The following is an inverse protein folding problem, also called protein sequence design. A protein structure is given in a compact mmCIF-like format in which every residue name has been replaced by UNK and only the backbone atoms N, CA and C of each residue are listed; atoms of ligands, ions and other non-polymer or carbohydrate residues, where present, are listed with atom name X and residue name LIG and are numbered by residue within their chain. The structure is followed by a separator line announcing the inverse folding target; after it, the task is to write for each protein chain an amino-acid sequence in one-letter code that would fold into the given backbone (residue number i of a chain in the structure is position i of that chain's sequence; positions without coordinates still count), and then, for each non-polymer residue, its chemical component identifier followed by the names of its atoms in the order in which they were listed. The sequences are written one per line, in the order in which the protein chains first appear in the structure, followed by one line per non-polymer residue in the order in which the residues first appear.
data_IF_051020706510
#
_entry.id   IF_051020706510
#
_cell.length_a   1.000
_cell.length_b   1.000
_cell.length_c   1.000
_cell.angle_alpha   90.00
_cell.angle_beta   90.00
_cell.angle_gamma   90.00
#
_symmetry.space_group_name_H-M   'P 1'
#
loop_
_entity.id
_entity.type
_entity.pdbx_description
1 polymer ?
#
# COMPACT_ATOMS: atom_id res chain seq x y z
N UNK A 1 -34.77 97.92 41.94
CA UNK A 1 -34.86 97.59 40.42
C UNK A 1 -33.51 96.44 40.36
N UNK A 2 -33.65 95.36 40.39
CA UNK A 2 -32.87 94.43 39.93
C UNK A 2 -33.09 92.91 39.78
N UNK A 3 -33.55 92.75 39.38
CA UNK A 3 -33.74 91.63 38.09
C UNK A 3 -32.91 90.30 38.18
N UNK A 4 -32.91 89.58 39.33
CA UNK A 4 -31.95 88.34 39.32
C UNK A 4 -32.60 87.16 38.33
N UNK A 5 -32.17 86.79 37.30
CA UNK A 5 -32.02 85.01 37.02
C UNK A 5 -31.21 84.60 37.24
N UNK A 6 -32.52 83.29 37.66
CA UNK A 6 -32.18 82.36 37.91
C UNK A 6 -31.79 81.39 36.85
N UNK A 7 -30.71 80.66 36.99
CA UNK A 7 -30.23 79.64 35.78
C UNK A 7 -30.25 78.04 36.61
N UNK A 8 -31.00 76.87 35.77
CA UNK A 8 -31.43 75.91 36.10
C UNK A 8 -29.94 74.85 35.63
N UNK A 9 -29.47 74.47 36.02
CA UNK A 9 -28.61 73.20 35.45
C UNK A 9 -29.11 72.13 35.46
N UNK A 10 -29.48 71.65 34.82
CA UNK A 10 -29.61 70.47 33.95
C UNK A 10 -28.56 69.00 33.93
N UNK A 11 -28.55 68.37 35.30
CA UNK A 11 -27.32 67.16 35.29
C UNK A 11 -28.04 66.14 34.32
N UNK A 12 -26.91 66.27 32.86
CA UNK A 12 -27.41 64.64 32.35
C UNK A 12 -26.47 63.38 32.85
N UNK A 13 -27.70 62.54 32.94
CA UNK A 13 -26.79 61.48 33.17
C UNK A 13 -26.93 60.40 32.15
N UNK A 14 -25.39 60.41 31.86
CA UNK A 14 -24.90 59.72 31.21
C UNK A 14 -24.79 57.61 31.17
N UNK A 15 -26.49 57.16 31.23
CA UNK A 15 -26.36 55.70 31.66
C UNK A 15 -25.55 54.71 30.46
N UNK A 16 -24.60 54.40 30.95
CA UNK A 16 -23.61 53.47 30.59
C UNK A 16 -24.41 52.11 30.21
N UNK A 17 -24.69 51.77 29.18
CA UNK A 17 -25.07 50.58 28.85
C UNK A 17 -24.35 49.05 28.63
N UNK A 18 -23.59 48.90 29.63
CA UNK A 18 -22.78 47.42 29.10
C UNK A 18 -23.14 46.30 28.39
N UNK A 19 -23.07 46.27 26.95
CA UNK A 19 -23.45 45.08 26.46
C UNK A 19 -22.53 43.68 26.80
N UNK A 20 -23.35 43.01 27.62
CA UNK A 20 -22.61 41.52 27.83
C UNK A 20 -22.55 40.71 26.67
N UNK A 21 -21.46 40.77 25.53
CA UNK A 21 -21.37 39.56 24.77
C UNK A 21 -21.39 37.86 25.40
N UNK A 22 -22.42 37.34 24.69
CA UNK A 22 -21.90 36.12 25.09
C UNK A 22 -20.84 35.26 24.72
N UNK A 23 -19.94 35.09 25.57
CA UNK A 23 -18.45 34.20 25.28
C UNK A 23 -19.19 32.77 25.04
N UNK A 24 -19.51 32.71 23.52
CA UNK A 24 -19.62 31.11 23.12
C UNK A 24 -18.05 30.13 23.22
N UNK A 25 -18.22 29.59 24.54
CA UNK A 25 -17.15 28.21 24.21
C UNK A 25 -17.33 27.42 23.29
N UNK A 26 -16.38 27.55 22.30
CA UNK A 26 -16.03 26.21 21.56
C UNK A 26 -15.32 25.31 22.25
N UNK A 27 -16.33 24.48 22.34
CA UNK A 27 -15.75 23.43 23.13
C UNK A 27 -15.19 22.37 21.90
N UNK A 28 -13.84 21.63 22.06
CA UNK A 28 -12.94 21.19 21.41
C UNK A 28 -13.45 19.93 20.55
N UNK A 29 -13.87 19.80 19.95
CA UNK A 29 -14.66 18.20 19.45
C UNK A 29 -13.30 17.31 19.66
N UNK A 30 -13.69 16.69 20.67
CA UNK A 30 -12.25 15.00 20.75
C UNK A 30 -12.62 14.63 19.76
N UNK A 31 -11.53 14.34 18.48
CA UNK A 31 -11.69 13.45 17.87
C UNK A 31 -11.52 12.28 18.01
N UNK A 32 -12.50 11.50 18.02
CA UNK A 32 -12.72 10.37 18.59
C UNK A 32 -11.89 9.13 17.66
N UNK A 33 -10.82 8.60 18.63
CA UNK A 33 -10.09 7.52 17.92
C UNK A 33 -10.78 6.80 16.95
N UNK A 34 -10.36 6.31 15.56
CA UNK A 34 -10.90 5.49 14.63
C UNK A 34 -11.27 3.79 15.82
N UNK A 35 -12.35 3.32 15.21
CA UNK A 35 -12.46 2.07 15.97
C UNK A 35 -11.28 1.19 15.64
N UNK A 36 -11.20 0.15 16.21
CA UNK A 36 -9.71 -0.60 16.22
C UNK A 36 -10.35 -1.38 15.19
N UNK A 37 -9.09 -1.75 14.45
CA UNK A 37 -9.06 -3.25 13.16
C UNK A 37 -9.85 -3.98 14.11
N UNK A 38 -10.28 -5.04 13.32
CA UNK A 38 -10.52 -6.34 13.85
C UNK A 38 -10.46 -7.45 12.72
N UNK A 39 -10.34 -8.75 12.72
CA UNK A 39 -10.86 -9.58 11.68
C UNK A 39 -12.56 -10.09 11.82
N UNK A 40 -12.77 -9.24 10.61
CA UNK A 40 -14.53 -9.29 10.49
C UNK A 40 -15.32 -10.51 9.86
N UNK A 41 -14.32 -11.33 8.69
CA UNK A 41 -14.31 -12.23 8.25
C UNK A 41 -13.27 -13.31 7.58
N UNK A 42 -13.23 -14.44 7.56
CA UNK A 42 -12.65 -15.78 6.90
C UNK A 42 -13.22 -16.78 6.06
N UNK A 43 -12.68 -16.39 4.50
CA UNK A 43 -13.05 -17.29 4.08
C UNK A 43 -11.63 -18.40 3.24
N UNK A 44 -12.49 -19.70 3.38
CA UNK A 44 -11.64 -20.60 2.97
C UNK A 44 -11.53 -21.04 1.52
N UNK A 45 -10.17 -21.02 0.67
CA UNK A 45 -10.40 -20.28 -0.72
C UNK A 45 -9.57 -22.15 -0.84
N UNK A 46 -9.01 -22.80 -0.63
CA UNK A 46 -8.02 -24.30 -0.49
C UNK A 46 -7.03 -24.26 -2.02
N UNK A 47 -7.08 -25.35 -2.35
CA UNK A 47 -6.20 -25.35 -3.48
C UNK A 47 -4.45 -25.54 -2.55
N UNK A 48 -4.03 -25.63 -3.77
CA UNK A 48 -2.26 -25.88 -3.57
C UNK A 48 -1.55 -24.61 -4.03
N UNK A 49 -0.37 -24.21 -3.59
CA UNK A 49 0.83 -23.35 -4.36
C UNK A 49 1.31 -22.19 -2.97
N UNK A 50 2.39 -21.51 -3.49
CA UNK A 50 2.82 -20.56 -2.27
C UNK A 50 1.70 -19.07 -3.27
N UNK A 51 1.51 -18.38 -2.55
CA UNK A 51 1.02 -17.26 -3.02
C UNK A 51 1.78 -15.91 -2.31
N UNK A 52 1.44 -14.73 -3.31
CA UNK A 52 2.42 -13.31 -2.76
C UNK A 52 1.52 -12.02 -3.01
N UNK A 53 1.42 -11.36 -4.35
CA UNK A 53 0.22 -10.41 -4.14
C UNK A 53 -1.11 -10.61 -4.49
N UNK A 54 -1.67 -9.41 -3.59
CA UNK A 54 -3.08 -9.24 -3.60
C UNK A 54 -3.14 -8.41 -4.55
N UNK A 55 -4.35 -7.66 -4.90
CA UNK A 55 -5.11 -6.67 -6.12
C UNK A 55 -6.38 -6.12 -5.85
N UNK A 56 -7.19 -5.65 -5.64
CA UNK A 56 -8.01 -5.51 -5.46
C UNK A 56 -8.72 -4.63 -6.73
N UNK A 57 -9.71 -5.10 -7.81
CA UNK A 57 -10.26 -4.40 -8.78
C UNK A 57 -12.21 -3.61 -8.11
N UNK A 58 -11.09 -2.34 -7.45
CA UNK A 58 -12.59 -1.34 -6.54
C UNK A 58 -13.85 -1.21 -7.29
N UNK A 59 -13.72 -1.24 -8.82
CA UNK A 59 -14.72 -1.13 -9.79
C UNK A 59 -15.84 -2.24 -9.89
N UNK A 60 -15.39 -3.43 -9.71
CA UNK A 60 -15.82 -4.77 -9.86
C UNK A 60 -16.19 -5.58 -8.65
N UNK A 61 -15.87 -4.97 -7.11
CA UNK A 61 -15.04 -6.02 -6.11
C UNK A 61 -14.81 -7.36 -6.35
N UNK A 62 -13.91 -7.33 -7.39
CA UNK A 62 -12.82 -8.74 -7.58
C UNK A 62 -11.41 -8.80 -6.70
N UNK A 63 -11.06 -9.23 -5.88
CA UNK A 63 -10.11 -9.52 -5.50
C UNK A 63 -8.84 -10.40 -6.29
N UNK A 64 -8.28 -10.10 -6.87
CA UNK A 64 -7.06 -10.90 -7.56
C UNK A 64 -5.97 -11.19 -6.43
N UNK A 65 -5.55 -12.55 -6.55
CA UNK A 65 -4.73 -13.45 -5.40
C UNK A 65 -3.53 -13.82 -6.61
N UNK A 66 -2.17 -13.42 -6.63
CA UNK A 66 -1.25 -14.22 -7.44
C UNK A 66 -1.46 -15.50 -6.27
N UNK A 67 -0.73 -16.63 -7.41
CA UNK A 67 -1.09 -18.39 -6.32
C UNK A 67 -0.05 -19.26 -7.08
N UNK A 68 1.54 -19.05 -7.31
CA UNK A 68 2.13 -19.44 -7.73
C UNK A 68 2.24 -19.76 -9.74
N UNK A 69 0.99 -20.92 -9.71
CA UNK A 69 0.86 -20.61 -11.49
C UNK A 69 -0.39 -20.61 -11.88
N UNK A 70 -1.01 -19.39 -11.01
CA UNK A 70 -2.08 -18.69 -11.48
C UNK A 70 -2.75 -17.46 -10.67
N UNK A 71 -2.92 -17.00 -11.73
CA UNK A 71 -4.30 -15.95 -10.17
C UNK A 71 -5.42 -16.23 -9.91
N UNK A 72 -5.64 -16.44 -9.02
CA UNK A 72 -7.41 -16.46 -8.09
C UNK A 72 -7.86 -14.89 -8.62
N UNK A 73 -8.98 -15.21 -9.03
CA UNK A 73 -10.05 -14.50 -8.81
C UNK A 73 -11.64 -14.51 -8.03
N UNK A 74 -11.55 -13.74 -6.84
CA UNK A 74 -12.50 -13.68 -6.23
C UNK A 74 -13.29 -13.00 -5.90
N UNK A 75 -14.63 -13.09 -5.47
CA UNK A 75 -15.48 -12.20 -5.12
C UNK A 75 -14.86 -11.48 -3.67
N UNK A 76 -15.13 -10.40 -3.29
CA UNK A 76 -14.47 -9.36 -2.10
C UNK A 76 -15.14 -9.64 -1.37
N UNK A 77 -16.55 -9.96 -1.23
CA UNK A 77 -17.60 -9.92 -0.40
C UNK A 77 -18.07 -11.39 0.77
N UNK A 78 -17.53 -12.00 -0.40
CA UNK A 78 -18.09 -13.83 0.08
C UNK A 78 -16.73 -14.58 -0.23
N UNK A 79 -15.88 -14.41 -0.32
CA UNK A 79 -14.45 -15.44 -0.90
C UNK A 79 -14.59 -16.08 -2.11
N UNK A 80 -15.60 -16.08 -3.00
CA UNK A 80 -16.07 -17.14 -3.83
C UNK A 80 -15.15 -16.98 -5.10
N UNK A 81 -14.29 -18.24 -5.13
CA UNK A 81 -13.53 -18.26 -6.36
C UNK A 81 -14.66 -17.97 -7.79
N UNK A 82 -14.35 -16.78 -8.78
CA UNK A 82 -15.14 -16.70 -9.55
C UNK A 82 -14.06 -16.85 -11.44
N UNK A 83 -12.39 -16.94 -10.82
CA UNK A 83 -12.21 -17.33 -11.96
C UNK A 83 -10.72 -18.03 -11.48
N UNK A 84 -10.06 -18.75 -12.50
CA UNK A 84 -8.19 -18.00 -12.05
C UNK A 84 -7.86 -18.14 -13.84
N UNK A 85 -6.73 -17.20 -13.86
CA UNK A 85 -6.10 -17.19 -15.16
C UNK A 85 -4.91 -17.79 -14.98
N UNK A 86 -4.79 -18.65 -15.90
CA UNK A 86 -3.16 -19.88 -15.50
C UNK A 86 -2.47 -19.62 -16.91
N UNK A 87 -1.79 -20.61 -16.77
CA UNK A 87 -0.54 -20.56 -18.14
C UNK A 87 0.72 -19.40 -17.60
N UNK A 88 0.66 -19.22 -16.18
CA UNK A 88 1.61 -18.95 -15.78
C UNK A 88 2.63 -19.58 -14.49
N UNK A 89 3.85 -18.68 -14.69
CA UNK A 89 4.68 -19.60 -13.90
C UNK A 89 5.41 -18.49 -12.59
N UNK A 90 5.57 -18.74 -11.51
CA UNK A 90 5.62 -17.75 -10.39
C UNK A 90 5.32 -16.50 -10.06
N UNK A 91 3.98 -16.56 -10.13
CA UNK A 91 3.06 -15.43 -10.57
C UNK A 91 3.51 -14.40 -9.25
N UNK A 92 3.32 -12.86 -9.27
CA UNK A 92 3.62 -11.99 -8.41
C UNK A 92 2.54 -10.88 -8.66
N UNK A 93 3.29 -9.53 -9.19
CA UNK A 93 2.47 -8.09 -8.69
C UNK A 93 1.24 -8.53 -9.82
N UNK A 94 0.17 -7.93 -9.77
CA UNK A 94 -1.09 -7.77 -10.30
C UNK A 94 -1.04 -5.85 -10.39
N UNK A 95 -1.86 -5.48 -11.53
CA UNK A 95 -1.80 -4.12 -11.41
C UNK A 95 -2.72 -3.98 -12.90
N UNK A 96 -3.89 -3.44 -12.77
CA UNK A 96 -5.04 -2.43 -13.85
C UNK A 96 -5.03 -0.94 -14.63
N UNK A 97 -5.19 -1.46 -15.38
CA UNK A 97 -5.55 0.14 -16.63
C UNK A 97 -7.05 -0.07 -16.74
N UNK A 98 -7.86 0.99 -15.68
CA UNK A 98 -8.85 1.26 -16.11
C UNK A 98 -9.46 1.80 -17.41
N UNK A 99 -8.36 2.78 -18.02
CA UNK A 99 -8.95 3.54 -19.10
C UNK A 99 -8.90 2.75 -20.44
N UNK A 100 -7.82 1.92 -20.67
CA UNK A 100 -8.06 0.56 -21.32
C UNK A 100 -8.14 -0.87 -21.35
N UNK A 101 -9.31 -0.71 -19.77
CA UNK A 101 -9.68 -1.90 -19.25
C UNK A 101 -8.93 -3.62 -19.65
N UNK A 102 -7.56 -2.78 -19.32
CA UNK A 102 -6.31 -4.22 -19.24
C UNK A 102 -5.74 -4.50 -18.33
N UNK A 103 -5.72 -6.05 -16.90
CA UNK A 103 -5.06 -6.22 -16.11
C UNK A 103 -3.92 -6.51 -17.27
N UNK A 104 -2.60 -6.61 -15.55
CA UNK A 104 -1.41 -7.35 -16.11
C UNK A 104 -0.85 -8.21 -15.01
N UNK A 105 0.19 -8.74 -15.25
CA UNK A 105 0.10 -9.98 -13.98
C UNK A 105 1.85 -10.20 -14.08
N UNK A 106 2.97 -9.91 -13.64
CA UNK A 106 4.19 -10.37 -13.33
C UNK A 106 4.58 -12.20 -13.08
N UNK A 107 5.03 -12.51 -13.95
CA UNK A 107 5.64 -13.49 -13.44
C UNK A 107 6.95 -13.98 -13.47
N UNK A 108 8.07 -14.54 -12.53
CA UNK A 108 9.43 -14.59 -12.51
C UNK A 108 9.54 -15.82 -12.76
N UNK A 109 8.76 -17.15 -13.25
CA UNK A 109 9.35 -18.04 -14.06
C UNK A 109 9.85 -17.70 -14.89
N UNK A 110 9.04 -17.40 -15.68
CA UNK A 110 9.02 -16.79 -17.22
C UNK A 110 9.89 -15.57 -18.01
N UNK A 111 9.88 -14.69 -16.43
CA UNK A 111 10.71 -13.26 -16.51
C UNK A 111 9.95 -12.55 -17.60
N UNK A 112 8.40 -12.51 -17.25
CA UNK A 112 7.31 -11.90 -18.34
C UNK A 112 6.13 -11.02 -17.38
N UNK A 113 5.61 -10.36 -18.34
CA UNK A 113 4.78 -9.57 -18.06
C UNK A 113 3.79 -10.51 -18.99
N UNK A 114 2.19 -10.64 -18.45
CA UNK A 114 1.08 -10.77 -19.08
C UNK A 114 0.19 -9.98 -18.97
N UNK A 115 -0.79 -9.77 -20.06
CA UNK A 115 -1.81 -8.66 -20.25
C UNK A 115 -3.04 -9.25 -20.49
N UNK A 116 -4.17 -9.02 -19.61
CA UNK A 116 -5.34 -9.82 -19.72
C UNK A 116 -6.69 -8.88 -19.83
N UNK A 117 -7.25 -8.99 -20.37
CA UNK A 117 -8.58 -7.91 -20.31
C UNK A 117 -9.58 -8.03 -19.12
N UNK A 118 -9.79 -7.15 -18.48
CA UNK A 118 -10.49 -6.75 -17.23
C UNK A 118 -11.83 -7.34 -17.07
N UNK A 119 -12.24 -7.72 -18.21
CA UNK A 119 -14.08 -7.79 -17.86
C UNK A 119 -14.30 -9.10 -18.03
N UNK A 120 -13.38 -9.31 -19.44
CA UNK A 120 -13.58 -11.15 -19.67
C UNK A 120 -12.35 -12.01 -19.11
N UNK A 121 -11.54 -11.60 -19.08
CA UNK A 121 -10.59 -11.97 -17.58
C UNK A 121 -9.56 -13.09 -18.96
N UNK A 122 -9.40 -12.86 -20.04
CA UNK A 122 -9.02 -13.60 -21.21
C UNK A 122 -7.79 -12.96 -21.24
N UNK A 123 -6.34 -13.81 -21.65
CA UNK A 123 -5.32 -13.51 -22.11
C UNK A 123 -5.36 -12.39 -23.32
N UNK A 124 -4.54 -11.14 -23.43
CA UNK A 124 -4.55 -10.60 -24.60
C UNK A 124 -3.22 -11.13 -25.67
N UNK A 125 -2.14 -10.76 -24.15
CA UNK A 125 -0.72 -11.19 -24.75
C UNK A 125 0.28 -11.58 -23.72
N UNK A 126 1.45 -11.92 -24.17
CA UNK A 126 2.57 -11.93 -22.92
C UNK A 126 3.87 -11.18 -23.45
N UNK A 127 4.32 -10.53 -22.65
CA UNK A 127 5.92 -9.34 -22.86
C UNK A 127 6.87 -10.10 -22.58
N UNK A 128 7.82 -10.39 -22.88
CA UNK A 128 9.61 -10.40 -21.91
C UNK A 128 9.72 -9.10 -20.62
N UNK A 129 9.77 -9.50 -19.64
CA UNK A 129 10.62 -8.31 -19.26
C UNK A 129 11.66 -8.97 -18.07
N UNK A 130 12.48 -8.14 -17.41
CA UNK A 130 13.78 -8.37 -16.35
C UNK A 130 13.84 -9.87 -15.99
N UNK A 131 14.90 -10.61 -15.40
CA UNK A 131 14.99 -11.31 -14.93
C UNK A 131 14.42 -11.26 -13.13
N UNK A 132 13.95 -12.19 -12.87
CA UNK A 132 12.86 -12.08 -11.50
C UNK A 132 11.89 -10.65 -11.87
N UNK A 133 11.02 -10.74 -12.48
CA UNK A 133 9.61 -9.68 -12.71
C UNK A 133 8.45 -10.13 -11.33
N UNK A 134 8.14 -8.91 -10.77
CA UNK A 134 8.53 -8.98 -9.37
C UNK A 134 7.08 -8.23 -8.95
N UNK A 135 7.20 -6.57 -8.15
CA UNK A 135 6.31 -5.75 -8.01
C UNK A 135 5.78 -5.40 -9.31
N UNK A 136 4.78 -4.64 -9.33
CA UNK A 136 3.83 -4.64 -10.77
C UNK A 136 2.87 -3.19 -10.39
N UNK A 137 3.17 -1.90 -10.97
CA UNK A 137 2.32 -1.25 -10.80
C UNK A 137 1.87 -0.80 -12.14
N UNK A 138 0.73 0.50 -12.48
CA UNK A 138 0.23 1.09 -13.24
C UNK A 138 0.26 2.88 -13.00
N UNK A 139 0.93 3.12 -14.14
CA UNK A 139 0.94 4.72 -13.77
C UNK A 139 0.30 5.41 -14.59
N UNK A 140 -0.88 5.74 -14.04
CA UNK A 140 -2.05 6.42 -14.80
C UNK A 140 -1.71 8.08 -15.71
N UNK A 141 -0.49 8.50 -15.15
CA UNK A 141 0.30 9.70 -16.20
C UNK A 141 1.23 9.72 -17.39
N UNK A 142 1.31 8.05 -17.28
CA UNK A 142 2.66 7.90 -18.10
C UNK A 142 1.47 7.06 -19.17
N UNK A 143 0.49 6.29 -18.41
CA UNK A 143 -0.25 5.09 -18.95
C UNK A 143 0.69 3.49 -19.66
N UNK A 144 1.54 3.35 -18.29
CA UNK A 144 2.62 2.68 -18.60
C UNK A 144 2.13 1.49 -17.44
N UNK A 145 2.36 -0.10 -17.89
CA UNK A 145 2.67 -0.61 -17.04
C UNK A 145 4.25 -0.86 -16.37
N UNK A 146 4.77 -1.03 -15.34
CA UNK A 146 5.95 -0.91 -14.60
C UNK A 146 6.27 -2.32 -13.73
N UNK A 147 6.50 -3.18 -14.35
CA UNK A 147 7.35 -4.32 -13.60
C UNK A 147 8.75 -4.28 -13.05
N UNK A 148 9.10 -4.21 -11.71
CA UNK A 148 9.93 -4.43 -11.27
C UNK A 148 10.70 -5.50 -10.77
N UNK A 149 11.60 -6.10 -11.69
CA UNK A 149 12.77 -7.00 -12.09
C UNK A 149 13.75 -7.66 -10.62
N UNK A 150 13.27 -7.99 -9.93
CA UNK A 150 13.95 -8.15 -8.68
C UNK A 150 15.55 -8.96 -9.05
N UNK A 151 15.62 -9.65 -9.40
CA UNK A 151 16.98 -10.25 -10.06
C UNK A 151 17.70 -9.77 -11.08
N UNK A 152 16.76 -8.69 -11.79
CA UNK A 152 17.54 -8.12 -13.45
C UNK A 152 17.81 -6.36 -12.56
N UNK A 153 17.58 -6.49 -11.29
CA UNK A 153 17.49 -4.74 -10.88
C UNK A 153 17.43 -3.10 -12.08
N UNK A 154 16.32 -4.15 -12.23
CA UNK A 154 15.75 -3.20 -13.17
C UNK A 154 14.13 -2.55 -13.11
N UNK A 155 13.20 -1.94 -13.92
CA UNK A 155 11.80 -1.66 -14.11
C UNK A 155 11.89 -1.77 -15.59
N UNK A 156 10.61 -2.99 -16.05
CA UNK A 156 10.36 -3.23 -17.79
C UNK A 156 9.39 -2.23 -17.71
N UNK A 157 8.95 -1.09 -18.82
CA UNK A 157 8.15 -0.62 -19.07
C UNK A 157 7.18 -1.24 -20.34
N UNK A 158 5.97 -1.10 -20.25
CA UNK A 158 5.11 -2.25 -21.20
C UNK A 158 4.35 -1.07 -21.10
N UNK A 159 3.43 -0.93 -22.07
CA UNK A 159 2.53 0.03 -22.55
C UNK A 159 0.94 -0.63 -22.58
N UNK A 160 0.24 0.69 -21.52
CA UNK A 160 -0.60 -0.36 -21.09
C UNK A 160 -1.94 -0.60 -22.49
N UNK A 161 -2.29 -0.06 -23.18
CA UNK A 161 -3.00 -0.31 -24.59
C UNK A 161 -2.56 -1.42 -25.42
N UNK A 162 -1.30 -1.71 -25.64
CA UNK A 162 -0.53 -1.95 -27.02
C UNK A 162 -0.21 -3.78 -26.08
N UNK A 163 0.32 -4.05 -24.74
CA UNK A 163 1.05 -4.49 -24.25
C UNK A 163 2.41 -4.84 -24.34
N UNK A 164 3.36 -4.05 -25.32
CA UNK A 164 4.24 -4.11 -25.71
C UNK A 164 5.30 -3.29 -24.42
N UNK A 165 6.68 -3.86 -24.67
CA UNK A 165 7.61 -3.39 -23.95
C UNK A 165 8.61 -1.99 -24.37
N UNK A 166 8.40 -0.48 -24.05
CA UNK A 166 8.83 0.01 -24.30
C UNK A 166 9.97 0.91 -23.78
N UNK A 167 10.67 -0.41 -22.49
CA UNK A 167 11.99 0.54 -22.47
C UNK A 167 12.09 -0.35 -20.81
N UNK A 168 13.25 -0.80 -20.63
CA UNK A 168 14.20 -0.89 -19.28
C UNK A 168 14.67 0.04 -18.89
N UNK A 169 14.56 0.12 -17.58
CA UNK A 169 15.45 1.28 -16.83
C UNK A 169 15.75 0.48 -15.87
N UNK A 170 17.47 0.90 -15.44
CA UNK A 170 18.57 -0.08 -14.78
C UNK A 170 18.10 0.92 -13.61
N UNK A 171 17.92 0.32 -12.64
CA UNK A 171 17.66 0.80 -10.95
C UNK A 171 18.86 0.96 -9.87
N UNK A 172 19.69 -0.25 -10.94
CA UNK A 172 20.85 -0.36 -9.59
C UNK A 172 21.31 -1.18 -8.23
N UNK A 173 19.79 -1.21 -8.35
CA UNK A 173 20.01 -2.32 -6.98
C UNK A 173 18.69 -3.12 -6.86
N UNK A 174 18.23 -4.08 -5.99
CA UNK A 174 17.36 -4.90 -5.76
C UNK A 174 15.97 -4.24 -5.61
N UNK A 175 14.76 -4.19 -6.43
CA UNK A 175 13.54 -3.18 -6.56
C UNK A 175 12.71 -4.48 -5.85
N UNK A 176 11.78 -3.94 -4.99
CA UNK A 176 11.09 -4.74 -4.15
C UNK A 176 9.55 -4.02 -4.25
N UNK A 177 8.83 -3.39 -3.61
CA UNK A 177 7.56 -2.58 -3.85
C UNK A 177 7.96 -1.26 -4.37
N UNK A 178 6.74 -0.62 -5.37
CA UNK A 178 6.90 0.60 -6.01
C UNK A 178 5.40 0.88 -5.77
N UNK A 179 5.20 2.23 -5.80
CA UNK A 179 4.40 3.20 -5.40
C UNK A 179 4.00 4.46 -6.90
N UNK A 180 2.98 4.81 -6.81
CA UNK A 180 2.87 5.90 -8.12
C UNK A 180 2.16 7.34 -7.67
N UNK A 181 2.52 8.55 -7.59
CA UNK A 181 1.74 9.52 -7.39
C UNK A 181 0.73 9.72 -8.04
N UNK A 182 0.46 8.86 -9.56
CA UNK A 182 -0.37 9.23 -10.43
C UNK A 182 -0.26 10.49 -11.16
N UNK A 183 1.05 11.58 -10.56
CA UNK A 183 1.31 12.57 -11.63
C UNK A 183 2.97 12.22 -12.69
N UNK A 184 3.06 11.40 -12.67
CA UNK A 184 4.59 11.17 -13.49
C UNK A 184 5.88 10.66 -12.35
N UNK A 185 5.73 10.26 -11.22
CA UNK A 185 6.60 10.22 -10.53
C UNK A 185 6.38 8.84 -9.55
N UNK A 186 7.47 8.01 -9.98
CA UNK A 186 6.77 6.02 -9.83
C UNK A 186 8.39 6.41 -8.49
N UNK A 187 7.79 5.57 -7.26
CA UNK A 187 8.87 5.56 -6.07
C UNK A 187 9.35 3.75 -6.14
N UNK A 188 10.41 3.14 -6.16
CA UNK A 188 10.77 2.22 -5.62
C UNK A 188 11.74 1.90 -4.27
N UNK A 189 11.29 0.81 -3.68
CA UNK A 189 12.40 0.16 -2.64
C UNK A 189 13.63 -0.27 -3.20
N UNK A 190 14.83 -0.29 -2.93
CA UNK A 190 15.81 -0.74 -2.75
C UNK A 190 16.42 -2.11 -2.17
N UNK A 191 15.66 -3.03 -2.11
CA UNK A 191 16.13 -3.67 -0.49
C UNK A 191 17.67 -4.09 -0.35
N UNK A 192 18.40 -4.40 -1.13
CA UNK A 192 19.36 -4.55 -1.11
C UNK A 192 20.62 -3.73 -0.81
N UNK A 193 20.19 -2.84 -1.05
CA UNK A 193 20.88 -1.27 -0.90
C UNK A 193 20.14 -0.05 0.24
N UNK A 194 18.93 -0.76 0.66
CA UNK A 194 18.05 0.16 1.86
C UNK A 194 18.08 1.34 0.68
N UNK A 195 17.60 1.80 -0.24
CA UNK A 195 17.19 3.33 -0.98
C UNK A 195 16.08 3.08 -1.53
N UNK A 196 15.12 4.63 -1.69
CA UNK A 196 14.28 4.77 -2.54
C UNK A 196 15.30 5.17 -3.61
N UNK A 197 14.66 4.75 -5.00
CA UNK A 197 14.70 5.83 -6.61
C UNK A 197 13.47 5.93 -6.35
N UNK A 198 13.11 7.16 -7.36
CA UNK A 198 12.15 7.92 -7.78
C UNK A 198 12.56 7.94 -9.24
N UNK A 199 11.82 7.63 -10.20
CA UNK A 199 11.93 7.42 -11.75
C UNK A 199 10.16 8.57 -12.04
N UNK A 200 11.15 9.37 -12.87
CA UNK A 200 9.78 9.89 -14.31
C UNK A 200 9.31 8.73 -15.42
N UNK A 201 8.33 8.48 -15.20
CA UNK A 201 7.52 7.86 -15.64
C UNK A 201 7.33 7.84 -17.39
N UNK A 202 7.22 9.28 -16.92
CA UNK A 202 7.16 9.96 -19.08
C UNK A 202 8.29 9.59 -19.73
N UNK A 203 9.53 9.66 -19.34
CA UNK A 203 11.02 9.68 -19.50
C UNK A 203 11.43 8.03 -19.35
N UNK A 204 10.79 7.90 -18.38
CA UNK A 204 11.70 6.60 -18.18
C UNK A 204 12.98 6.22 -17.81
N UNK A 205 13.30 7.35 -17.01
CA UNK A 205 14.52 7.40 -16.26
C UNK A 205 14.29 7.49 -14.89
N UNK A 206 15.51 6.97 -14.35
CA UNK A 206 15.80 7.41 -12.74
C UNK A 206 16.15 9.29 -12.35
N UNK A 207 15.32 9.46 -11.67
CA UNK A 207 15.45 10.78 -11.79
C UNK A 207 16.27 11.53 -10.14
N UNK A 208 16.03 10.84 -9.27
CA UNK A 208 16.58 10.77 -7.65
C UNK A 208 16.43 9.22 -7.18
N UNK A 209 17.64 9.45 -5.99
CA UNK A 209 18.16 8.48 -4.86
C UNK A 209 17.85 8.82 -3.33
N UNK A 210 17.48 8.46 -2.39
CA UNK A 210 18.24 8.98 -1.31
C UNK A 210 18.00 7.45 -0.46
N UNK A 211 19.19 7.13 0.71
CA UNK A 211 19.12 6.36 1.71
C UNK A 211 17.78 6.53 2.52
N UNK A 212 17.63 5.23 3.09
CA UNK A 212 16.54 5.01 3.97
C UNK A 212 16.78 4.98 5.37
N UNK A 213 17.85 5.22 5.77
CA UNK A 213 18.74 5.45 7.23
C UNK A 213 17.68 5.43 8.05
N UNK A 214 17.28 4.48 9.04
CA UNK A 214 17.57 3.61 9.95
C UNK A 214 17.49 2.52 9.19
N UNK A 215 16.06 2.28 8.43
CA UNK A 215 15.24 1.20 7.69
C UNK A 215 16.85 0.34 6.70
N UNK A 216 16.39 -1.14 7.44
CA UNK A 216 17.31 -1.84 6.44
C UNK A 216 16.24 -3.44 5.68
N UNK A 217 16.73 -3.26 4.08
CA UNK A 217 16.29 -4.14 3.37
C UNK A 217 14.94 -3.83 3.54
N UNK A 218 14.25 -2.65 2.62
CA UNK A 218 12.98 -1.98 2.32
C UNK A 218 12.29 -3.06 1.64
N UNK A 219 10.47 -3.69 2.35
CA UNK A 219 9.98 -4.44 1.33
C UNK A 219 8.79 -3.76 0.82
N UNK A 220 7.72 -3.56 1.44
CA UNK A 220 6.69 -3.44 1.88
C UNK A 220 6.49 -1.18 1.41
N UNK A 221 5.64 -0.74 0.73
CA UNK A 221 5.81 0.69 0.36
C UNK A 221 4.07 0.96 -0.21
N UNK A 222 4.14 2.30 0.66
CA UNK A 222 2.97 3.29 0.24
C UNK A 222 3.19 4.28 0.28
N UNK A 223 2.16 5.19 -0.46
CA UNK A 223 2.28 6.74 -0.56
C UNK A 223 1.06 7.03 -0.16
N UNK A 224 1.15 8.27 0.41
CA UNK A 224 0.53 9.53 0.91
C UNK A 224 0.36 10.17 -0.04
N UNK A 225 -0.14 10.58 -1.20
CA UNK A 225 0.18 11.47 -2.23
C UNK A 225 -0.20 13.01 -1.53
N UNK A 226 -1.28 13.51 -0.82
CA UNK A 226 -1.60 14.44 -0.50
C UNK A 226 -0.58 15.36 0.37
N UNK A 227 0.26 14.42 1.33
CA UNK A 227 1.11 14.99 1.95
C UNK A 227 2.85 15.09 1.85
N UNK A 228 2.76 14.29 0.44
CA UNK A 228 3.81 13.43 0.01
C UNK A 228 4.78 12.45 0.75
N UNK A 229 4.32 11.98 1.24
CA UNK A 229 5.16 10.39 1.94
C UNK A 229 5.07 9.15 2.03
N UNK A 230 6.54 8.65 1.79
CA UNK A 230 6.30 7.45 1.86
C UNK A 230 6.57 6.74 2.71
N UNK A 231 6.10 5.38 3.15
CA UNK A 231 6.16 4.52 4.09
C UNK A 231 6.78 3.17 3.45
N UNK A 232 8.28 3.10 4.19
CA UNK A 232 8.75 2.14 3.65
C UNK A 232 8.92 1.18 5.05
N UNK A 233 8.30 -0.22 4.71
CA UNK A 233 8.31 -1.25 5.52
C UNK A 233 9.64 -1.92 5.54
N UNK A 234 10.04 -2.16 6.66
CA UNK A 234 11.72 -2.47 6.99
C UNK A 234 11.65 -3.54 7.62
N UNK A 235 12.60 -4.83 6.95
CA UNK A 235 13.26 -5.87 8.23
C UNK A 235 13.78 -6.11 9.25
N UNK A 236 14.19 -5.01 9.88
CA UNK A 236 14.98 -4.27 10.87
C UNK A 236 13.55 -3.91 12.06
N UNK A 237 12.70 -4.30 11.71
CA UNK A 237 11.32 -4.03 12.26
C UNK A 237 10.84 -2.17 12.52
N UNK A 238 10.98 -1.58 11.48
CA UNK A 238 11.01 -0.09 11.40
C UNK A 238 10.12 -0.02 10.08
N UNK A 239 9.14 0.73 10.14
CA UNK A 239 8.77 1.82 8.93
C UNK A 239 9.57 2.87 8.79
N UNK A 240 9.99 3.11 8.19
CA UNK A 240 10.75 4.59 7.33
C UNK A 240 9.32 5.51 6.59
N UNK A 241 9.16 6.85 7.58
CA UNK A 241 8.91 7.84 6.24
C UNK A 241 9.23 8.84 5.79
N UNK A 242 9.30 8.69 4.64
CA UNK A 242 10.19 10.07 3.83
C UNK A 242 9.67 11.22 3.17
N UNK A 243 9.71 11.88 2.91
CA UNK A 243 9.29 13.23 2.36
C UNK A 243 9.93 13.24 1.13
N UNK A 244 9.45 13.00 0.22
CA UNK A 244 9.68 12.46 -1.05
C UNK A 244 10.22 13.72 -2.38
N UNK A 245 9.26 15.11 -1.49
CA UNK A 245 9.88 16.51 -2.48
C UNK A 245 11.16 16.67 -1.74
N UNK A 246 11.23 16.48 -0.69
CA UNK A 246 12.70 16.86 0.23
C UNK A 246 13.96 15.77 -0.47
N UNK A 247 13.30 13.97 -0.53
CA UNK A 247 14.25 12.98 -0.69
C UNK A 247 14.92 12.65 0.39
N UNK A 248 14.35 12.21 1.68
CA UNK A 248 14.90 12.14 2.82
C UNK A 248 14.15 11.17 4.18
N UNK A 249 14.44 10.89 5.10
CA UNK A 249 12.99 10.43 6.16
C UNK A 249 13.18 11.61 6.93
N UNK A 250 11.98 11.46 7.11
CA UNK A 250 11.99 12.29 8.55
C UNK A 250 11.06 12.03 9.74
N UNK A 251 10.68 10.63 9.71
CA UNK A 251 10.93 9.67 10.90
C UNK A 251 10.73 8.06 10.71
N UNK A 252 10.70 7.70 11.75
CA UNK A 252 10.34 6.00 11.68
C UNK A 252 9.35 5.87 13.04
N UNK A 253 8.51 4.43 13.14
CA UNK A 253 7.96 3.65 13.88
C UNK A 253 8.20 2.31 13.67
N UNK A 254 8.29 1.88 15.13
CA UNK A 254 8.62 0.52 14.70
C UNK A 254 7.74 -1.03 14.28
N UNK A 255 7.30 -1.43 14.09
CA UNK A 255 6.55 -2.74 13.31
C UNK A 255 6.99 -4.16 13.53
N UNK A 256 5.99 -4.97 13.26
CA UNK A 256 6.42 -6.31 13.23
C UNK A 256 7.42 -6.83 12.32
N UNK A 257 7.66 -8.16 12.53
CA UNK A 257 8.91 -8.42 11.55
C UNK A 257 7.97 -9.62 10.40
N UNK A 258 9.18 -9.67 9.15
CA UNK A 258 8.96 -9.95 8.38
C UNK A 258 7.80 -9.52 7.79
N UNK A 259 8.26 -8.04 7.80
CA UNK A 259 7.20 -7.26 6.66
C UNK A 259 7.66 -7.59 5.48
N UNK A 260 6.02 -7.51 4.99
CA UNK A 260 6.26 -7.69 3.17
C UNK A 260 5.05 -6.42 2.50
N UNK A 261 4.04 -6.32 2.92
CA UNK A 261 3.25 -5.16 2.22
C UNK A 261 3.14 -3.97 2.93
N UNK A 262 2.96 -2.70 2.34
CA UNK A 262 2.37 -1.17 2.89
C UNK A 262 1.45 -0.86 2.00
N UNK A 263 0.02 -0.39 2.87
CA UNK A 263 -0.92 0.20 2.53
C UNK A 263 -1.14 1.67 3.00
N UNK A 264 -1.73 2.50 2.74
CA UNK A 264 -1.85 3.71 3.28
C UNK A 264 -3.36 4.19 2.94
N UNK A 265 -4.60 4.46 4.06
CA UNK A 265 -5.82 4.94 3.79
C UNK A 265 -5.36 6.37 4.29
N UNK A 266 -6.10 6.88 2.89
CA UNK A 266 -5.81 8.56 3.15
C UNK A 266 -7.28 8.54 3.67
N UNK A 267 -8.41 8.25 3.81
CA UNK A 267 -9.50 8.77 4.61
C UNK A 267 -9.48 8.26 5.94
N UNK A 268 -8.60 7.73 6.43
CA UNK A 268 -8.56 7.53 7.92
C UNK A 268 -7.03 8.43 8.37
N UNK A 269 -5.79 8.29 7.42
CA UNK A 269 -4.96 8.63 7.39
C UNK A 269 -4.26 7.49 8.32
N UNK A 270 -4.58 6.43 8.12
CA UNK A 270 -3.73 5.14 8.52
C UNK A 270 -2.84 4.69 7.72
N UNK A 271 -1.28 4.38 8.30
CA UNK A 271 -0.46 3.70 7.28
C UNK A 271 -0.64 2.24 7.94
N UNK A 272 -0.41 1.45 6.97
CA UNK A 272 -0.21 -0.48 7.42
C UNK A 272 0.72 -0.94 6.96
N UNK A 273 1.53 -1.93 7.89
CA UNK A 273 2.12 -3.10 8.02
C UNK A 273 1.95 -4.27 7.93
N UNK A 274 1.51 -5.07 6.90
CA UNK A 274 1.52 -6.62 7.34
C UNK A 274 2.72 -7.41 7.69
N UNK A 275 2.62 -8.11 8.38
CA UNK A 275 3.76 -9.12 9.27
C UNK A 275 3.64 -9.90 9.21
N UNK A 276 4.79 -11.19 9.15
CA UNK A 276 4.76 -12.23 8.04
C UNK A 276 4.71 -13.10 9.65
N UNK A 277 5.29 -12.80 11.22
CA UNK A 277 5.07 -13.03 12.33
C UNK A 277 3.50 -13.48 12.93
N UNK A 278 2.55 -12.66 12.06
CA UNK A 278 1.09 -12.84 12.42
C UNK A 278 0.48 -11.49 12.83
N UNK A 279 1.17 -10.62 12.60
CA UNK A 279 0.28 -9.31 13.08
C UNK A 279 0.23 -8.20 11.72
N UNK A 280 -0.65 -6.75 12.08
CA UNK A 280 -0.86 -5.82 10.85
C UNK A 280 -0.41 -4.81 11.84
N UNK A 281 0.59 -3.95 11.30
CA UNK A 281 0.90 -2.48 12.67
C UNK A 281 0.04 -1.55 11.87
N UNK A 282 -0.62 -0.76 12.53
CA UNK A 282 -1.06 0.24 12.14
C UNK A 282 -0.91 1.75 12.72
N UNK A 283 -0.34 2.49 11.50
CA UNK A 283 0.39 3.56 12.13
C UNK A 283 -0.26 4.95 11.36
N UNK A 284 -0.67 5.85 12.63
CA UNK A 284 -1.70 6.92 12.58
C UNK A 284 -0.55 8.27 11.76
N UNK A 285 -0.93 8.82 11.17
CA UNK A 285 -0.57 10.27 10.66
C UNK A 285 -1.36 11.24 11.69
N UNK A 286 -0.60 11.63 12.63
CA UNK A 286 -1.15 13.06 13.07
C UNK A 286 -0.70 14.16 12.74
N UNK A 287 0.09 14.11 12.08
CA UNK A 287 0.51 15.29 11.26
C UNK A 287 1.59 14.80 9.70
N UNK A 288 1.61 15.54 8.85
CA UNK A 288 2.57 15.11 7.95
C UNK A 288 4.31 15.64 8.45
N UNK A 289 4.34 15.42 9.76
CA UNK A 289 5.53 14.99 10.49
C UNK A 289 5.88 14.77 11.52
N UNK A 290 4.28 13.46 12.05
CA UNK A 290 4.07 13.09 12.99
C UNK A 290 3.35 11.85 12.84
N UNK A 291 4.29 10.84 13.44
CA UNK A 291 3.49 9.24 13.19
C UNK A 291 3.34 8.72 14.86
N UNK A 292 2.63 7.93 15.21
CA UNK A 292 2.11 7.50 15.86
C UNK A 292 1.88 5.62 15.78
N UNK A 293 2.19 4.71 16.02
CA UNK A 293 1.42 3.35 16.00
C UNK A 293 0.31 3.13 16.92
N UNK A 294 -0.85 2.93 16.70
CA UNK A 294 -2.22 3.25 17.35
C UNK A 294 -2.47 2.12 17.16
N UNK A 295 -2.12 1.06 16.96
CA UNK A 295 -2.67 -0.51 17.13
C UNK A 295 -1.76 -1.58 16.61
N UNK A 296 -1.78 -3.25 16.67
CA UNK A 296 -1.04 -3.69 16.84
C UNK A 296 -2.08 -4.89 16.74
N UNK A 297 -2.40 -5.27 14.72
CA UNK A 297 -3.99 -5.98 14.66
C UNK A 297 -3.20 -7.67 14.71
N UNK A 298 -3.42 -8.49 15.46
CA UNK A 298 -3.30 -9.99 15.45
C UNK A 298 -4.08 -10.56 14.20
N UNK A 299 -2.87 -11.19 13.37
CA UNK A 299 -3.44 -12.35 12.26
C UNK A 299 -2.83 -13.44 12.46
N UNK A 300 -3.01 -14.49 11.56
CA UNK A 300 -1.95 -15.51 11.35
C UNK A 300 -0.83 -15.62 10.62
N UNK A 301 -0.07 -16.18 11.35
CA UNK A 301 1.68 -16.46 10.84
C UNK A 301 1.64 -16.59 9.40
N UNK A 302 2.09 -16.02 8.55
CA UNK A 302 2.14 -15.83 7.39
C UNK A 302 1.52 -15.35 6.36
N UNK A 303 0.25 -14.16 7.20
CA UNK A 303 -0.50 -13.16 6.58
C UNK A 303 0.74 -11.82 6.12
N UNK A 304 1.37 -12.19 5.17
CA UNK A 304 2.60 -11.27 5.19
C UNK A 304 1.96 -10.25 4.28
N UNK A 305 1.39 -10.79 3.26
CA UNK A 305 0.84 -9.79 1.76
C UNK A 305 -0.58 -9.21 2.42
N UNK A 306 -0.61 -8.14 1.91
CA UNK A 306 -1.97 -7.11 2.41
C UNK A 306 -2.63 -6.10 1.07
N UNK A 307 -3.75 -5.78 1.02
CA UNK A 307 -4.36 -4.95 0.04
C UNK A 307 -5.29 -4.26 1.20
N UNK A 308 -5.92 -3.14 0.80
CA UNK A 308 -6.44 -1.89 1.24
C UNK A 308 -7.70 -1.63 0.19
N UNK A 309 -8.70 -2.11 0.89
CA UNK A 309 -10.17 -0.95 -0.05
C UNK A 309 -10.19 0.79 0.65
N UNK A 310 -9.71 1.52 -0.29
CA UNK A 310 -10.00 2.83 0.66
C UNK A 310 -11.36 3.45 0.56
N UNK A 311 -12.36 2.23 0.00
CA UNK A 311 -13.63 3.06 0.02
C UNK A 311 -14.56 2.41 1.24
N UNK A 312 -14.15 1.22 1.85
CA UNK A 312 -14.96 0.67 2.87
C UNK A 312 -13.80 0.33 4.07
N UNK A 313 -12.36 1.10 4.11
CA UNK A 313 -11.47 0.93 4.79
C UNK A 313 -11.28 -0.61 5.59
N UNK A 314 -11.66 -1.40 4.50
CA UNK A 314 -11.09 -2.93 4.77
C UNK A 314 -9.79 -3.56 4.57
N UNK A 315 -9.00 -4.32 5.28
CA UNK A 315 -8.22 -5.09 4.53
C UNK A 315 -8.34 -6.59 4.48
N UNK A 316 -7.66 -6.57 3.40
CA UNK A 316 -7.39 -8.08 2.91
C UNK A 316 -5.95 -8.55 2.95
N UNK A 317 -6.09 -9.73 3.32
CA UNK A 317 -4.59 -10.53 3.62
C UNK A 317 -5.04 -12.06 3.38
N UNK A 318 -3.97 -13.14 3.06
CA UNK A 318 -4.06 -14.33 2.82
C UNK A 318 -2.86 -14.89 3.54
N UNK A 319 -3.31 -16.09 3.98
CA UNK A 319 -2.36 -17.10 4.59
C UNK A 319 -2.66 -18.40 4.42
N UNK A 320 -1.80 -19.55 5.00
CA UNK A 320 -2.49 -20.85 5.40
C UNK A 320 -1.80 -21.05 6.64
N UNK A 321 -2.09 -22.46 6.80
CA UNK A 321 -1.75 -23.65 7.92
C UNK A 321 -0.49 -23.98 7.54
N UNK A 322 0.67 -24.12 8.49
CA UNK A 322 1.82 -24.59 8.14
C UNK A 322 1.83 -26.33 9.65
N UNK A 323 2.95 -26.90 8.31
CA UNK A 323 3.60 -28.11 9.01
C UNK A 323 4.12 -27.69 9.93
N UNK A 324 5.01 -28.66 10.27
CA UNK A 324 6.43 -28.79 11.39
C UNK A 324 8.01 -28.26 9.56
N UNK A 325 8.59 -27.15 10.96
CA UNK A 325 9.76 -27.22 9.50
C UNK A 325 10.37 -28.73 9.43
N UNK A 326 10.85 -28.83 8.64
CA UNK A 326 12.05 -29.68 8.33
C UNK A 326 13.47 -29.92 8.70
N UNK A 327 13.55 -30.60 9.39
CA UNK A 327 14.70 -30.61 10.39
C UNK A 327 16.03 -30.41 9.52
N UNK A 328 16.15 -30.35 8.55
CA UNK A 328 17.54 -30.34 7.59
C UNK A 328 16.83 -29.37 6.11
N UNK A 329 17.69 -28.57 5.84
CA UNK A 329 17.73 -28.07 4.75
C UNK A 329 17.67 -29.13 3.53
N UNK A 330 17.10 -28.79 2.37
CA UNK A 330 17.26 -29.54 0.88
C UNK A 330 17.61 -28.28 -0.53
N UNK A 331 18.22 -29.17 -1.27
CA UNK A 331 17.87 -28.10 -2.22
C UNK A 331 17.28 -27.21 -2.85
N UNK A 332 15.86 -27.90 -2.68
CA UNK A 332 14.86 -27.26 -2.76
C UNK A 332 14.13 -26.51 -2.08
N UNK A 333 14.63 -26.85 -0.89
CA UNK A 333 14.19 -26.02 0.31
C UNK A 333 15.32 -25.28 1.18
N UNK A 334 15.85 -24.70 0.63
CA UNK A 334 17.34 -24.34 1.75
C UNK A 334 17.27 -23.43 2.83
N UNK A 335 15.82 -22.76 2.96
CA UNK A 335 15.87 -22.09 4.15
C UNK A 335 14.25 -22.78 5.02
N UNK A 336 14.32 -24.49 5.10
CA UNK A 336 13.83 -25.38 5.84
C UNK A 336 12.49 -24.67 6.05
N UNK A 337 11.57 -23.74 4.85
CA UNK A 337 10.16 -23.50 5.07
C UNK A 337 9.46 -24.32 5.35
N UNK A 338 8.44 -24.09 6.28
CA UNK A 338 7.42 -25.12 6.70
C UNK A 338 6.35 -25.62 5.43
N UNK A 339 6.08 -26.78 5.06
CA UNK A 339 5.16 -27.13 4.25
C UNK A 339 3.67 -26.43 4.73
N UNK A 340 3.28 -26.20 3.66
CA UNK A 340 1.83 -25.65 3.66
C UNK A 340 1.04 -26.65 3.72
N UNK A 341 -0.17 -27.09 4.78
CA UNK A 341 -1.04 -27.77 4.86
C UNK A 341 -2.14 -27.55 3.41
N UNK A 342 -2.83 -28.69 2.78
CA UNK A 342 -3.38 -29.10 2.21
C UNK A 342 -4.62 -28.35 2.33
N UNK A 343 -5.36 -27.80 1.53
CA UNK A 343 -6.63 -26.75 1.71
C UNK A 343 -6.77 -25.62 2.50
N UNK A 344 -5.90 -25.38 3.18
CA UNK A 344 -5.35 -24.29 4.55
C UNK A 344 -5.79 -23.52 3.84
N UNK A 345 -5.67 -22.73 2.68
CA UNK A 345 -5.23 -21.28 1.98
C UNK A 345 -6.64 -20.32 2.84
N UNK A 346 -6.27 -19.53 2.93
CA UNK A 346 -7.52 -18.35 3.32
C UNK A 346 -7.20 -16.83 3.64
N UNK A 347 -8.53 -16.47 3.07
CA UNK A 347 -8.39 -15.39 3.07
C UNK A 347 -8.71 -14.89 4.13
N UNK A 348 -8.47 -13.52 4.77
CA UNK A 348 -8.92 -13.12 5.95
C UNK A 348 -8.80 -11.37 5.73
N UNK A 349 -10.23 -11.45 6.63
CA UNK A 349 -10.66 -10.01 6.10
C UNK A 349 -10.85 -8.90 7.45
N UNK A 350 -10.28 -7.66 7.85
CA UNK A 350 -10.07 -7.42 8.60
C UNK A 350 -10.80 -5.52 8.42
N UNK A 351 -11.40 -5.40 9.57
CA UNK A 351 -12.44 -3.64 9.53
C UNK A 351 -12.15 -3.00 10.69
N UNK A 352 -12.92 -1.94 10.93
CA UNK A 352 -12.99 -1.71 12.10
C UNK A 352 -14.82 -1.65 12.90
#
# INVERSE_FOLDING_TARGET
MNSSRHRSRRANRVALIAALLPFCAVAPLLAQSPAPYHQIASYTLGGDGGWDYLTLDTASHRLFVSRGDRVMVIEEGSGKLLHEITGLHRTHGIAFDYGARHGFITASGDSSVTMFDLATLEVLGTVKAGAGADALIFDQASGHALSFNGAGNSATVVDGRTGKSLATIPLGGRPEFAASDGRGKVFANLEDSSVIVEIDSKTNRVTRRWPLAPCESPSGLAIDIAHHRLFSGCENKVMAISDYDAGKVIATVPIGSGVDAGRFDPGSQLAFSSNGEGSITVVHEDSPNKYSVVQTVTTQRGARTMELDPASHKLFTVTASFGPAPEQATPDNPRRRPPILPNSFVLLVFGQ
#
